data_IF_635924726303
#
_entry.id   IF_635924726303
#
_cell.length_a   1.000
_cell.length_b   1.000
_cell.length_c   1.000
_cell.angle_alpha   90.00
_cell.angle_beta   90.00
_cell.angle_gamma   90.00
#
_symmetry.space_group_name_H-M   'P 1'
#
loop_
_entity.id
_entity.type
_entity.pdbx_description
1 polymer ?
#
# COMPACT_ATOMS: atom_id res chain seq x y z
N UNK A 1 10.22 2.24 2.17
CA UNK A 1 10.91 1.85 2.47
C UNK A 1 12.22 3.33 2.39
N UNK A 2 12.23 4.26 1.81
CA UNK A 2 13.21 5.54 1.89
C UNK A 2 12.71 5.79 3.55
N UNK A 3 11.41 5.89 3.85
CA UNK A 3 10.87 6.52 4.98
C UNK A 3 11.24 5.65 6.34
N UNK A 4 11.44 3.97 5.96
CA UNK A 4 11.63 2.85 7.17
C UNK A 4 12.90 3.52 7.66
N UNK A 5 13.91 3.37 6.27
CA UNK A 5 15.57 4.22 6.70
C UNK A 5 15.47 5.19 7.30
N UNK A 6 14.93 6.00 7.02
CA UNK A 6 15.32 6.97 7.52
C UNK A 6 14.45 6.87 9.32
N UNK A 7 13.04 6.50 9.60
CA UNK A 7 13.02 5.62 10.82
C UNK A 7 13.90 5.20 11.54
N UNK A 8 14.12 3.77 11.42
CA UNK A 8 15.25 3.36 11.74
C UNK A 8 16.54 4.20 11.99
N UNK A 9 16.97 5.27 11.29
CA UNK A 9 18.05 6.03 11.56
C UNK A 9 18.18 6.96 12.84
N UNK A 10 16.97 7.62 13.20
CA UNK A 10 17.08 8.40 14.22
C UNK A 10 16.15 7.97 15.38
N UNK A 11 15.66 6.56 15.68
CA UNK A 11 14.39 6.21 16.79
C UNK A 11 16.24 4.69 16.82
N UNK A 12 16.20 4.77 18.71
CA UNK A 12 17.25 3.43 19.05
C UNK A 12 16.38 2.09 18.57
N UNK A 13 16.77 1.75 17.86
CA UNK A 13 15.88 0.62 16.96
C UNK A 13 17.11 -0.44 17.32
N UNK A 14 16.75 -1.48 18.22
CA UNK A 14 17.90 -3.08 18.08
C UNK A 14 18.12 -2.98 16.75
N UNK A 15 19.24 -3.96 16.60
CA UNK A 15 19.95 -5.16 15.00
C UNK A 15 18.26 -6.14 14.91
N UNK A 16 17.98 -6.71 16.12
CA UNK A 16 17.05 -7.54 16.44
C UNK A 16 16.11 -7.24 15.70
N UNK A 17 15.11 -5.96 15.82
CA UNK A 17 14.35 -5.02 15.60
C UNK A 17 14.08 -5.12 14.01
N UNK A 18 15.47 -4.55 13.58
CA UNK A 18 15.48 -4.17 12.18
C UNK A 18 15.74 -5.80 11.21
N UNK A 19 16.39 -6.67 11.72
CA UNK A 19 16.08 -8.10 11.33
C UNK A 19 14.41 -8.37 11.00
N UNK A 20 13.91 -8.45 12.29
CA UNK A 20 12.59 -8.92 12.25
C UNK A 20 11.62 -8.09 11.29
N UNK A 21 11.77 -6.55 11.31
CA UNK A 21 11.47 -5.65 10.24
C UNK A 21 11.49 -6.26 8.98
N UNK A 22 13.28 -6.22 8.47
CA UNK A 22 13.07 -6.59 6.82
C UNK A 22 12.34 -8.04 6.87
N UNK A 23 12.34 -9.05 7.70
CA UNK A 23 11.43 -10.40 7.39
C UNK A 23 10.05 -10.35 6.87
N UNK A 24 9.50 -9.28 7.64
CA UNK A 24 8.12 -8.98 7.81
C UNK A 24 7.85 -8.00 6.14
N UNK A 25 8.75 -7.35 5.97
CA UNK A 25 8.86 -6.65 4.38
C UNK A 25 9.49 -7.54 3.34
N UNK A 26 10.23 -8.39 3.21
CA UNK A 26 10.11 -9.41 2.53
C UNK A 26 8.83 -10.14 2.32
N UNK A 27 8.23 -10.52 3.33
CA UNK A 27 6.85 -11.64 3.23
C UNK A 27 5.92 -10.58 2.70
N UNK A 28 5.66 -9.46 2.85
CA UNK A 28 4.89 -8.27 2.25
C UNK A 28 4.77 -7.74 0.76
N UNK A 29 6.22 -7.42 0.67
CA UNK A 29 7.14 -7.58 -1.13
C UNK A 29 6.62 -9.21 -1.78
N UNK A 30 6.84 -10.09 -1.71
CA UNK A 30 6.60 -11.37 -2.03
C UNK A 30 4.69 -11.51 -2.15
N UNK A 31 4.22 -10.98 -1.00
CA UNK A 31 2.36 -11.78 -1.19
C UNK A 31 2.16 -10.52 -2.35
N UNK A 32 2.79 -9.12 -1.96
CA UNK A 32 2.47 -8.43 -3.33
C UNK A 32 2.66 -8.47 -4.88
N UNK A 33 3.89 -8.90 -4.90
CA UNK A 33 4.12 -9.48 -6.34
C UNK A 33 3.34 -11.02 -6.72
N UNK A 34 3.30 -11.56 -5.68
CA UNK A 34 2.15 -12.75 -5.66
C UNK A 34 0.63 -12.40 -6.04
N UNK A 35 0.36 -10.84 -5.50
CA UNK A 35 -1.01 -10.29 -6.30
C UNK A 35 -1.28 -9.81 -7.48
N UNK A 36 -0.16 -9.21 -7.16
CA UNK A 36 0.14 -8.15 -8.80
C UNK A 36 0.25 -9.19 -9.84
N UNK A 37 0.93 -10.12 -10.00
CA UNK A 37 1.15 -11.33 -11.09
C UNK A 37 -0.19 -11.86 -11.15
N UNK A 38 -1.04 -12.05 -10.54
CA UNK A 38 -2.41 -12.83 -10.22
C UNK A 38 -3.08 -11.89 -10.80
N UNK A 39 -3.15 -10.30 -10.56
CA UNK A 39 -4.46 -9.48 -10.65
C UNK A 39 -5.72 -10.03 -10.56
N UNK A 40 -5.92 -10.91 -9.05
CA UNK A 40 -6.46 -11.51 -8.78
C UNK A 40 -6.64 -11.93 -7.08
N UNK A 41 -7.72 -11.36 -6.27
CA UNK A 41 -7.82 -11.88 -5.34
C UNK A 41 -7.93 -13.22 -4.94
N UNK A 42 -7.81 -14.17 -3.80
CA UNK A 42 -7.79 -15.69 -3.23
C UNK A 42 -9.44 -15.48 -3.84
N UNK A 43 -10.30 -14.20 -3.42
CA UNK A 43 -11.65 -15.00 -3.68
C UNK A 43 -11.78 -14.51 -5.22
N UNK A 44 -11.25 -14.11 -6.19
CA UNK A 44 -11.62 -14.40 -7.42
C UNK A 44 -11.88 -12.81 -7.70
N UNK A 45 -11.74 -11.82 -7.07
CA UNK A 45 -12.24 -10.55 -6.85
C UNK A 45 -10.91 -9.62 -8.19
N UNK A 46 -11.20 -9.13 -8.94
CA UNK A 46 -9.77 -8.27 -9.71
C UNK A 46 -9.15 -7.11 -8.51
N UNK A 47 -7.96 -7.42 -8.66
CA UNK A 47 -7.26 -6.59 -8.12
C UNK A 47 -6.76 -5.14 -8.98
N UNK A 48 -6.46 -4.14 -8.35
CA UNK A 48 -4.88 -3.36 -9.01
C UNK A 48 -4.48 -2.51 -8.31
N UNK A 49 -3.05 -2.73 -8.40
CA UNK A 49 -1.86 -2.16 -7.11
C UNK A 49 -1.67 -0.97 -8.16
N UNK A 50 -1.36 -0.05 -7.55
CA UNK A 50 -1.72 1.22 -7.97
C UNK A 50 -0.32 1.88 -6.90
N UNK A 51 1.42 2.21 -7.71
CA UNK A 51 2.13 2.55 -6.98
C UNK A 51 2.37 4.05 -7.04
N UNK A 52 2.19 4.83 -5.85
CA UNK A 52 2.25 6.33 -6.10
C UNK A 52 3.82 6.74 -5.24
N UNK A 53 4.54 7.68 -5.78
CA UNK A 53 5.46 8.81 -5.14
C UNK A 53 5.04 9.18 -4.10
N UNK A 54 3.70 9.81 -3.89
CA UNK A 54 3.22 10.64 -2.51
C UNK A 54 3.10 9.83 -1.31
N UNK A 55 4.22 10.47 0.01
CA UNK A 55 3.65 9.87 0.70
C UNK A 55 2.30 9.93 1.45
N UNK A 56 1.84 9.16 2.25
CA UNK A 56 0.35 9.30 3.05
C UNK A 56 0.45 8.94 4.67
N UNK A 57 -0.01 10.24 5.56
CA UNK A 57 0.37 10.41 6.75
C UNK A 57 -0.88 9.44 7.61
N UNK A 58 -1.63 8.41 6.73
CA UNK A 58 -2.66 8.30 7.02
C UNK A 58 -3.27 6.79 5.64
N UNK A 59 -3.86 5.87 6.14
CA UNK A 59 -4.37 4.97 5.08
C UNK A 59 -5.92 4.62 5.43
N UNK A 60 -6.51 5.84 3.78
CA UNK A 60 -7.80 6.00 3.30
C UNK A 60 -8.42 4.87 2.64
N UNK A 61 -9.86 4.59 2.72
CA UNK A 61 -10.26 3.70 2.15
C UNK A 61 -11.74 3.27 2.29
N UNK A 62 -12.38 2.97 0.87
CA UNK A 62 -13.69 2.73 1.39
C UNK A 62 -14.31 1.79 0.19
N UNK A 63 -15.96 1.73 0.66
CA UNK A 63 -16.12 0.60 0.49
C UNK A 63 -17.29 0.16 -0.02
N UNK A 64 -17.78 0.71 -1.41
CA UNK A 64 -19.23 0.58 -1.94
C UNK A 64 -19.68 -0.45 -2.22
N UNK A 65 -21.08 -1.02 -1.86
CA UNK A 65 -22.17 -1.85 -2.54
C UNK A 65 -23.24 -1.45 -3.07
N UNK A 66 -23.68 -2.47 -3.70
CA UNK A 66 -25.41 -1.53 -4.03
C UNK A 66 -26.24 -1.10 -3.02
N UNK A 67 -25.78 -1.34 -1.57
CA UNK A 67 -26.52 -0.44 -0.36
C UNK A 67 -25.86 -0.21 0.94
N UNK A 68 -24.76 -0.26 0.51
CA UNK A 68 -23.67 0.51 1.33
C UNK A 68 -22.56 1.65 1.20
N UNK A 69 -22.38 2.40 1.28
CA UNK A 69 -21.24 3.51 0.95
C UNK A 69 -20.98 3.81 2.41
N UNK A 70 -19.30 3.49 2.42
CA UNK A 70 -18.57 3.62 3.71
C UNK A 70 -17.37 4.11 3.59
N UNK A 71 -16.73 5.13 4.19
CA UNK A 71 -15.41 5.63 4.66
C UNK A 71 -14.51 5.17 5.64
N UNK A 72 -13.50 4.65 5.23
CA UNK A 72 -11.98 4.51 6.30
C UNK A 72 -11.66 5.63 6.72
N UNK A 73 -10.62 5.91 7.39
CA UNK A 73 -9.88 6.74 7.11
C UNK A 73 -9.04 6.44 8.91
N UNK A 74 -7.72 5.50 8.10
CA UNK A 74 -6.89 5.11 9.74
C UNK A 74 -5.39 6.28 9.73
N UNK A 75 -5.79 6.90 10.37
CA UNK A 75 -4.34 7.54 11.16
C UNK A 75 -3.53 7.19 12.13
N UNK A 76 -2.08 6.41 11.67
CA UNK A 76 -0.98 5.95 12.45
C UNK A 76 -2.13 4.83 12.88
N UNK A 77 -1.66 3.68 13.34
CA UNK A 77 -2.02 2.27 13.89
C UNK A 77 -3.39 2.77 15.09
N UNK A 78 -3.14 3.89 15.73
CA UNK A 78 -4.06 3.82 17.16
C UNK A 78 -5.24 4.57 16.38
N UNK A 79 -5.85 5.64 15.64
CA UNK A 79 -7.43 6.00 15.42
C UNK A 79 -7.74 5.89 13.99
N UNK A 80 -8.83 5.14 13.99
CA UNK A 80 -9.87 4.85 12.68
C UNK A 80 -11.18 5.44 13.11
N UNK A 81 -11.05 6.73 11.49
CA UNK A 81 -12.67 7.23 12.05
C UNK A 81 -13.22 6.22 10.88
N UNK A 82 -14.71 5.86 10.99
CA UNK A 82 -15.73 5.09 9.65
C UNK A 82 -16.71 5.97 10.04
N UNK A 83 -17.38 6.10 8.81
CA UNK A 83 -18.61 7.42 8.49
C UNK A 83 -19.45 6.53 7.56
N UNK A 84 -20.39 6.46 7.35
CA UNK A 84 -21.23 6.65 6.52
C UNK A 84 -22.16 7.92 5.53
N UNK A 85 -21.11 9.32 5.93
CA UNK A 85 -21.29 10.07 5.11
C UNK A 85 -21.24 10.64 3.93
N UNK A 86 -22.40 11.10 3.37
CA UNK A 86 -22.29 11.04 1.57
C UNK A 86 -21.76 11.58 1.19
N UNK A 87 -21.35 12.85 1.67
CA UNK A 87 -20.21 13.81 0.85
C UNK A 87 -18.97 13.27 0.99
N UNK A 88 -18.62 12.92 2.70
CA UNK A 88 -17.27 12.34 3.05
C UNK A 88 -16.95 10.97 1.96
N UNK A 89 -17.91 10.38 1.82
CA UNK A 89 -17.55 9.12 0.86
C UNK A 89 -17.19 9.73 -0.07
N UNK A 90 -18.05 10.33 -0.71
CA UNK A 90 -17.65 10.81 -2.44
C UNK A 90 -16.18 11.67 -2.46
N UNK A 91 -15.91 12.81 -1.43
CA UNK A 91 -14.64 13.14 -1.97
C UNK A 91 -13.17 12.75 -1.67
N UNK A 92 -13.71 11.44 -0.60
CA UNK A 92 -12.51 10.20 -0.35
C UNK A 92 -12.70 9.82 -1.52
N UNK A 93 -13.63 8.96 -2.59
CA UNK A 93 -13.83 8.47 -3.32
C UNK A 93 -12.76 9.08 -4.89
N UNK A 94 -13.84 10.31 -5.01
CA UNK A 94 -13.24 10.99 -5.89
C UNK A 94 -11.67 11.51 -6.06
N UNK A 95 -10.83 11.31 -4.35
CA UNK A 95 -9.59 12.07 -4.10
C UNK A 95 -8.84 10.42 -4.59
N UNK A 96 -9.03 9.70 -4.22
CA UNK A 96 -9.14 8.24 -4.60
C UNK A 96 -8.47 7.87 -6.02
N UNK A 97 -9.43 8.34 -6.61
CA UNK A 97 -9.37 8.03 -7.91
C UNK A 97 -8.71 9.08 -8.81
N UNK A 98 -8.35 10.57 -8.54
CA UNK A 98 -7.43 11.32 -9.03
C UNK A 98 -5.82 10.80 -8.73
N UNK A 99 -5.77 10.60 -7.37
CA UNK A 99 -4.46 9.67 -7.09
C UNK A 99 -4.01 8.77 -8.17
N UNK A 100 -4.96 7.85 -8.65
CA UNK A 100 -4.77 6.38 -9.67
C UNK A 100 -3.73 7.38 -10.95
N UNK A 101 -4.31 8.80 -11.08
CA UNK A 101 -3.91 9.57 -12.13
C UNK A 101 -1.91 9.60 -12.37
N UNK A 102 -1.98 9.76 -11.24
CA UNK A 102 -0.03 10.01 -10.67
C UNK A 102 0.34 8.74 -10.62
N UNK A 103 -0.05 7.39 -10.48
CA UNK A 103 0.22 6.80 -9.91
C UNK A 103 0.83 5.37 -11.01
N UNK A 104 1.71 5.00 -11.24
CA UNK A 104 2.01 3.43 -11.74
C UNK A 104 0.97 2.66 -11.14
N UNK A 105 0.50 1.85 -12.98
CA UNK A 105 -0.12 0.31 -12.81
C UNK A 105 0.63 -0.52 -12.85
N UNK A 106 0.80 -1.15 -10.98
CA UNK A 106 1.64 -2.32 -11.51
C UNK A 106 1.59 -3.73 -11.42
N UNK A 107 0.26 -4.12 -11.63
CA UNK A 107 -0.46 -5.31 -11.80
C UNK A 107 -0.94 -5.41 -13.11
N UNK A 108 -1.13 -4.32 -14.01
CA UNK A 108 -0.91 -4.42 -15.48
C UNK A 108 0.70 -4.06 -16.59
N UNK A 109 1.38 -3.73 -15.52
CA UNK A 109 2.60 -3.83 -16.23
C UNK A 109 3.60 -5.19 -16.92
N UNK A 110 4.16 -4.65 -18.04
CA UNK A 110 4.95 -5.70 -18.28
C UNK A 110 5.48 -6.72 -17.19
N UNK A 111 5.48 -7.47 -17.51
CA UNK A 111 6.16 -9.03 -16.70
C UNK A 111 7.97 -8.15 -15.75
N UNK A 112 8.24 -7.91 -17.07
CA UNK A 112 9.96 -7.23 -16.50
C UNK A 112 9.61 -6.38 -15.81
N UNK A 113 8.82 -4.98 -16.02
CA UNK A 113 8.90 -4.10 -15.46
C UNK A 113 8.46 -4.29 -13.62
N UNK A 114 7.55 -5.67 -13.84
CA UNK A 114 6.96 -6.02 -12.74
C UNK A 114 8.07 -6.60 -11.86
N UNK A 115 8.81 -7.38 -12.42
CA UNK A 115 9.97 -8.20 -11.85
C UNK A 115 10.58 -7.02 -11.45
N UNK A 116 11.30 -6.32 -12.42
CA UNK A 116 12.19 -5.19 -11.67
C UNK A 116 12.36 -4.43 -10.61
N UNK A 117 10.46 -3.75 -10.75
CA UNK A 117 10.04 -3.22 -9.52
C UNK A 117 10.52 -3.90 -8.21
N UNK A 118 9.90 -5.34 -8.15
CA UNK A 118 9.85 -5.64 -6.76
C UNK A 118 11.03 -6.15 -6.59
N UNK A 119 12.02 -6.19 -7.45
CA UNK A 119 13.22 -6.53 -7.06
C UNK A 119 14.26 -5.46 -6.55
N UNK A 120 14.00 -4.43 -7.01
CA UNK A 120 14.69 -2.85 -6.60
C UNK A 120 14.06 -2.82 -5.16
N UNK A 121 12.75 -3.12 -4.75
CA UNK A 121 12.65 -3.18 -3.49
C UNK A 121 13.02 -3.65 -2.66
N UNK A 122 12.81 -5.42 -2.97
CA UNK A 122 14.20 -5.95 -2.27
C UNK A 122 15.25 -5.76 -1.95
N UNK A 123 15.91 -5.16 -2.82
CA UNK A 123 17.49 -4.69 -2.65
C UNK A 123 17.56 -3.64 -1.60
N UNK A 124 16.58 -2.61 -1.66
CA UNK A 124 15.82 -1.36 -0.91
C UNK A 124 16.21 -1.98 0.61
N UNK A 125 14.96 -2.67 0.69
CA UNK A 125 15.12 -3.77 2.06
C UNK A 125 16.37 -4.19 2.53
N UNK A 126 17.03 -5.15 1.68
CA UNK A 126 18.05 -5.42 2.12
C UNK A 126 19.38 -4.48 2.92
N UNK A 127 19.51 -3.25 2.49
CA UNK A 127 20.31 -2.21 3.16
C UNK A 127 19.65 -1.68 4.36
N UNK A 128 18.65 -1.94 4.71
CA UNK A 128 18.01 -1.44 6.39
C UNK A 128 18.96 -2.28 7.30
#
# INVERSE_FOLDING_TARGET
VTDIQYFCSIHLITDEDKNLLKEELFVLIDEMEALAARGKSKAGNDVRIYISNINFEATYSYLETSSTQLSLIRIYSINSITTQDPEMFRGLKEWIQSLKKFSTLISESGEMQRIQFFKQQREIISTL
#
